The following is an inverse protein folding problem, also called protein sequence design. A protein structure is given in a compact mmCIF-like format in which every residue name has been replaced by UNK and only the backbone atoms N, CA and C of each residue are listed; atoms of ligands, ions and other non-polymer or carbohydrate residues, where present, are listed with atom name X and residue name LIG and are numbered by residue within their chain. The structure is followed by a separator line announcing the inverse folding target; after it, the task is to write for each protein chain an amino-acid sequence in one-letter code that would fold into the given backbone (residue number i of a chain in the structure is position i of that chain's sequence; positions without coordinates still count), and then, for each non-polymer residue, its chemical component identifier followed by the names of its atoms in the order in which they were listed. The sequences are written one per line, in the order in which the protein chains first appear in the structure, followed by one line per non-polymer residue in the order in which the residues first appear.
data_IF_052087671687
#
_entry.id   IF_052087671687
#
_cell.length_a   1.000
_cell.length_b   1.000
_cell.length_c   1.000
_cell.angle_alpha   90.00
_cell.angle_beta   90.00
_cell.angle_gamma   90.00
#
_symmetry.space_group_name_H-M   'P 1'
#
loop_
_entity.id
_entity.type
_entity.pdbx_description
1 polymer ?
#
# COMPACT_ATOMS: atom_id res chain seq x y z
N UNK A 1 -44.72 -48.88 23.57
CA UNK A 1 -45.61 -47.87 23.46
C UNK A 1 -44.69 -47.26 24.90
N UNK A 2 -44.41 -46.16 24.76
CA UNK A 2 -44.00 -44.88 24.29
C UNK A 2 -43.12 -44.07 24.15
N UNK A 3 -42.36 -43.80 23.06
CA UNK A 3 -41.54 -42.77 22.98
C UNK A 3 -41.33 -41.23 23.34
N UNK A 4 -40.12 -40.36 23.50
CA UNK A 4 -40.16 -38.99 23.37
C UNK A 4 -38.34 -38.21 24.06
N UNK A 5 -38.28 -38.37 22.98
CA UNK A 5 -36.89 -37.49 23.13
C UNK A 5 -37.01 -36.17 23.80
N UNK A 6 -35.90 -35.07 24.57
CA UNK A 6 -36.18 -34.19 24.81
C UNK A 6 -34.83 -33.85 24.60
N UNK A 7 -34.11 -33.16 23.70
CA UNK A 7 -33.45 -31.83 23.44
C UNK A 7 -32.23 -31.55 24.45
N UNK A 8 -31.64 -31.29 23.26
CA UNK A 8 -29.86 -30.61 23.76
C UNK A 8 -29.90 -29.32 23.14
N UNK A 9 -29.99 -28.31 23.62
CA UNK A 9 -29.48 -27.20 23.30
C UNK A 9 -28.48 -26.92 22.61
N UNK A 10 -27.95 -26.35 21.72
CA UNK A 10 -26.95 -25.35 21.69
C UNK A 10 -25.54 -25.55 21.48
N UNK A 11 -24.83 -26.10 20.17
CA UNK A 11 -23.85 -26.08 20.04
C UNK A 11 -23.66 -24.87 19.26
N UNK A 12 -23.35 -23.91 20.21
CA UNK A 12 -22.12 -23.02 19.66
C UNK A 12 -20.59 -23.93 19.29
N UNK A 13 -20.80 -24.39 18.16
CA UNK A 13 -19.34 -24.37 17.40
C UNK A 13 -19.00 -23.18 17.11
N UNK A 14 -17.65 -23.10 17.68
CA UNK A 14 -17.08 -21.75 17.22
C UNK A 14 -16.95 -21.93 15.76
N UNK A 15 -17.00 -20.65 14.94
CA UNK A 15 -16.78 -20.90 13.29
C UNK A 15 -15.25 -21.06 13.04
N UNK A 16 -15.18 -22.45 12.68
CA UNK A 16 -13.09 -22.69 12.40
C UNK A 16 -12.93 -21.26 12.36
N UNK A 17 -11.90 -21.84 13.55
CA UNK A 17 -10.82 -20.72 13.40
C UNK A 17 -9.94 -20.30 11.80
N UNK A 18 -10.12 -21.33 11.12
CA UNK A 18 -9.38 -21.42 9.34
C UNK A 18 -10.66 -20.20 8.62
N UNK A 19 -11.56 -20.25 8.80
CA UNK A 19 -12.70 -19.33 8.25
C UNK A 19 -12.57 -17.68 8.70
N UNK A 20 -12.47 -18.10 10.00
CA UNK A 20 -12.30 -16.18 10.79
C UNK A 20 -10.65 -16.14 9.87
N UNK A 21 -9.81 -17.22 9.98
CA UNK A 21 -8.41 -16.35 9.43
C UNK A 21 -8.38 -16.41 8.26
N UNK A 22 -9.02 -17.13 7.19
CA UNK A 22 -9.19 -16.55 5.79
C UNK A 22 -9.98 -15.72 5.86
N UNK A 23 -10.88 -14.47 6.53
CA UNK A 23 -11.74 -13.67 6.38
C UNK A 23 -10.60 -12.38 6.88
N UNK A 24 -9.96 -12.80 7.49
CA UNK A 24 -9.29 -11.61 8.13
C UNK A 24 -8.02 -11.65 7.25
N UNK A 25 -7.58 -12.50 6.81
CA UNK A 25 -6.29 -12.24 5.64
C UNK A 25 -7.22 -11.34 4.45
N UNK A 26 -8.24 -11.93 4.02
CA UNK A 26 -8.79 -11.37 2.88
C UNK A 26 -9.05 -9.67 3.07
N UNK A 27 -9.70 -9.52 4.25
CA UNK A 27 -9.88 -7.81 4.56
C UNK A 27 -8.66 -7.27 4.70
N UNK A 28 -7.19 -8.05 5.12
CA UNK A 28 -5.99 -7.53 5.14
C UNK A 28 -5.78 -7.52 3.43
N UNK A 29 -6.11 -8.19 2.26
CA UNK A 29 -5.40 -7.98 1.48
C UNK A 29 -6.09 -7.11 0.78
N UNK A 30 -7.31 -6.67 1.14
CA UNK A 30 -8.15 -5.56 0.60
C UNK A 30 -7.57 -4.07 1.22
N UNK A 31 -7.48 -3.84 2.44
CA UNK A 31 -6.85 -2.99 3.01
C UNK A 31 -5.14 -2.38 1.96
N UNK A 32 -4.43 -3.58 1.61
CA UNK A 32 -3.36 -2.95 0.75
C UNK A 32 -4.72 -2.15 -0.42
N UNK A 33 -3.91 -1.25 -0.31
CA UNK A 33 -4.29 -0.75 -1.95
C UNK A 33 -4.15 -1.20 -3.51
N UNK A 34 -5.00 -1.93 -3.75
CA UNK A 34 -4.41 -2.75 -5.29
C UNK A 34 -3.66 -1.72 -6.01
N UNK A 35 -2.24 -1.58 -6.11
CA UNK A 35 -1.77 -0.59 -7.72
C UNK A 35 -0.49 -0.80 -7.17
N UNK A 36 0.19 -0.29 -8.01
CA UNK A 36 1.63 -0.57 -8.36
C UNK A 36 2.73 0.30 -8.03
N UNK A 37 3.14 0.51 -7.00
CA UNK A 37 4.28 1.29 -6.07
C UNK A 37 5.90 0.85 -7.19
N UNK A 38 5.95 2.11 -8.15
CA UNK A 38 7.06 2.27 -8.45
C UNK A 38 7.57 3.40 -7.41
N UNK A 39 9.51 2.71 -7.46
CA UNK A 39 10.20 3.22 -6.39
C UNK A 39 11.62 4.06 -7.38
N UNK A 40 11.97 4.93 -8.07
CA UNK A 40 12.68 5.26 -8.67
C UNK A 40 13.63 6.49 -7.53
N UNK A 41 15.20 6.23 -8.56
CA UNK A 41 15.86 7.22 -8.26
C UNK A 41 15.88 8.67 -9.19
N UNK A 42 15.15 9.84 -8.89
CA UNK A 42 15.51 10.64 -9.39
C UNK A 42 17.37 11.12 -9.43
N UNK A 43 17.88 11.22 -10.21
CA UNK A 43 19.57 11.47 -10.24
C UNK A 43 19.88 12.75 -10.18
N UNK A 44 19.13 13.60 -10.58
CA UNK A 44 19.05 15.26 -10.42
C UNK A 44 18.59 15.27 -9.17
N UNK A 45 17.83 15.25 -8.72
CA UNK A 45 17.18 15.38 -7.55
C UNK A 45 17.82 15.07 -6.39
N UNK A 46 19.02 13.77 -6.84
CA UNK A 46 19.18 13.27 -5.56
C UNK A 46 18.55 12.40 -4.45
N UNK A 47 17.42 11.95 -5.31
CA UNK A 47 15.80 11.49 -4.22
C UNK A 47 15.38 10.70 -4.71
N UNK A 48 14.76 9.57 -3.94
CA UNK A 48 14.21 8.85 -4.20
C UNK A 48 12.05 9.04 -4.72
N UNK A 49 11.39 9.06 -5.82
CA UNK A 49 10.40 9.24 -5.64
C UNK A 49 9.67 8.06 -5.76
N UNK A 50 8.84 8.12 -5.12
CA UNK A 50 7.61 6.81 -5.21
C UNK A 50 6.29 7.52 -5.81
N UNK A 51 5.57 6.39 -6.69
CA UNK A 51 4.51 6.70 -7.46
C UNK A 51 3.97 5.55 -7.33
N UNK A 52 2.43 5.57 -6.78
CA UNK A 52 1.77 4.94 -6.64
C UNK A 52 0.74 5.18 -7.97
N UNK A 53 0.59 4.15 -8.90
CA UNK A 53 -0.58 3.73 -9.97
C UNK A 53 -1.82 3.01 -9.66
N UNK A 54 -2.94 3.31 -9.84
CA UNK A 54 -4.34 2.50 -10.06
C UNK A 54 -3.90 0.96 -10.96
N UNK A 55 -3.87 0.26 -10.83
CA UNK A 55 -3.95 -0.92 -11.27
C UNK A 55 -4.89 -1.43 -12.98
N UNK A 56 -6.43 -0.56 -12.25
CA UNK A 56 -7.14 -0.74 -13.27
C UNK A 56 -7.23 0.37 -14.32
N UNK A 57 -6.83 1.43 -13.96
CA UNK A 57 -7.03 2.88 -14.77
C UNK A 57 -5.71 3.27 -15.36
N UNK A 58 -4.43 2.93 -14.70
CA UNK A 58 -3.05 3.34 -14.77
C UNK A 58 -3.16 5.05 -14.25
N UNK A 59 -4.11 5.33 -13.52
CA UNK A 59 -3.88 6.57 -12.98
C UNK A 59 -2.89 6.96 -12.03
N UNK A 60 -2.56 7.88 -11.96
CA UNK A 60 -1.18 8.16 -10.67
C UNK A 60 -2.26 8.70 -9.48
N UNK A 61 -2.37 7.72 -8.42
CA UNK A 61 -3.17 7.92 -7.10
C UNK A 61 -2.26 8.71 -6.61
N UNK A 62 -0.93 8.46 -6.18
CA UNK A 62 -0.06 9.62 -5.59
C UNK A 62 1.39 9.35 -6.05
N UNK A 63 1.86 10.64 -6.06
CA UNK A 63 3.70 10.66 -5.90
C UNK A 63 4.13 11.57 -5.43
N UNK A 64 5.04 11.12 -4.35
CA UNK A 64 5.86 11.77 -3.64
C UNK A 64 7.58 12.00 -3.85
N UNK A 65 8.24 12.46 -3.79
CA UNK A 65 7.86 13.67 -3.63
C UNK A 65 7.26 14.14 -4.51
N UNK A 66 6.60 15.61 -4.62
CA UNK A 66 5.69 15.72 -5.96
C UNK A 66 6.74 16.68 -6.61
N UNK A 67 6.49 17.17 -8.02
CA UNK A 67 6.79 18.10 -8.59
C UNK A 67 7.97 19.30 -8.13
N UNK A 68 6.85 20.24 -7.94
CA UNK A 68 7.92 21.57 -7.09
C UNK A 68 8.59 21.15 -6.08
N UNK A 69 8.50 19.37 -5.23
CA UNK A 69 9.67 19.70 -4.40
C UNK A 69 11.21 19.21 -4.91
N UNK A 70 10.82 18.22 -5.92
CA UNK A 70 11.43 17.71 -7.03
C UNK A 70 12.50 18.66 -7.91
N UNK A 71 11.90 19.71 -8.36
CA UNK A 71 12.33 20.23 -9.01
C UNK A 71 13.04 21.70 -8.20
N UNK A 72 13.12 22.00 -6.90
CA UNK A 72 13.38 22.69 -5.71
C UNK A 72 15.07 21.74 -5.56
N UNK A 73 14.71 20.53 -5.72
CA UNK A 73 16.06 19.74 -4.84
C UNK A 73 17.15 20.10 -5.92
N UNK A 74 16.46 19.93 -7.92
CA UNK A 74 17.56 19.78 -8.70
C UNK A 74 18.10 21.50 -8.64
N UNK A 75 17.07 22.00 -8.27
CA UNK A 75 17.85 23.70 -8.62
C UNK A 75 18.90 23.73 -7.35
N UNK A 76 18.85 23.56 -6.12
CA UNK A 76 19.26 23.35 -5.31
C UNK A 76 20.86 22.55 -5.47
N UNK A 77 20.63 21.28 -6.05
CA UNK A 77 22.02 20.49 -6.43
C UNK A 77 22.61 21.23 -7.35
N UNK A 78 21.96 21.97 -8.90
CA UNK A 78 22.82 22.92 -9.39
C UNK A 78 23.29 24.14 -9.00
N UNK A 79 22.71 24.87 -7.92
CA UNK A 79 23.47 25.96 -7.37
C UNK A 79 24.98 25.87 -6.78
N UNK A 80 24.85 24.40 -5.98
CA UNK A 80 25.77 23.92 -4.91
C UNK A 80 26.55 23.51 -5.57
N UNK A 81 26.49 22.76 -7.15
CA UNK A 81 27.46 22.73 -7.75
C UNK A 81 28.51 23.79 -8.49
N UNK A 82 27.30 24.84 -9.36
CA UNK A 82 27.49 25.66 -9.69
C UNK A 82 29.14 26.49 -9.14
N UNK A 83 28.64 26.59 -7.82
CA UNK A 83 29.49 27.73 -6.49
C UNK A 83 30.18 26.68 -5.78
N UNK A 84 30.47 25.43 -6.39
CA UNK A 84 32.16 24.49 -5.80
C UNK A 84 32.89 24.42 -7.21
N UNK A 85 32.49 25.25 -8.36
CA UNK A 85 33.37 25.04 -9.78
C UNK A 85 33.44 23.30 -10.06
N UNK A 86 32.69 22.62 -9.59
CA UNK A 86 32.13 21.52 -10.36
C UNK A 86 31.42 21.22 -11.49
N UNK A 87 31.90 21.36 -12.85
CA UNK A 87 30.68 21.62 -14.01
C UNK A 87 31.09 20.37 -14.45
#
# INVERSE_FOLDING_TARGET
MFSAARDTPGGEEPASTEEAAAAAVAQTQKSLIAGHLRIELDRDAGRFVQTLTDSETNEILRRFPNESQLAFARAIGAYMNARSGRS
#
